data_IF_611972498565
#
_entry.id   IF_611972498565
#
_cell.length_a   1.000
_cell.length_b   1.000
_cell.length_c   1.000
_cell.angle_alpha   90.00
_cell.angle_beta   90.00
_cell.angle_gamma   90.00
#
_symmetry.space_group_name_H-M   'P 1'
#
loop_
_entity.id
_entity.type
_entity.pdbx_description
1 polymer ?
#
# COMPACT_ATOMS: atom_id res chain seq x y z
N UNK A 1 -11.09 30.47 7.31
CA UNK A 1 -10.85 29.14 7.57
C UNK A 1 -9.79 29.02 8.59
N UNK A 2 -8.68 30.38 9.16
CA UNK A 2 -7.92 30.22 9.89
C UNK A 2 -8.40 29.70 11.04
N UNK A 3 -9.78 29.83 12.14
CA UNK A 3 -10.02 29.81 13.12
C UNK A 3 -10.83 28.66 13.23
N UNK A 4 -11.28 27.81 11.88
CA UNK A 4 -12.27 26.47 12.47
C UNK A 4 -10.92 25.22 12.21
N UNK A 5 -11.57 24.54 12.90
CA UNK A 5 -10.90 23.08 12.76
C UNK A 5 -10.45 22.22 11.57
N UNK A 6 -9.32 22.37 10.82
CA UNK A 6 -9.12 21.59 9.89
C UNK A 6 -8.40 20.26 10.25
N UNK A 7 -8.88 19.09 9.46
CA UNK A 7 -8.68 17.72 9.27
C UNK A 7 -7.67 17.23 8.00
N UNK A 8 -6.84 16.77 7.93
CA UNK A 8 -6.35 16.24 6.27
C UNK A 8 -6.54 14.64 6.28
N UNK A 9 -7.45 14.34 5.64
CA UNK A 9 -7.88 12.69 5.43
C UNK A 9 -7.27 12.52 4.21
N UNK A 10 -7.42 10.97 3.83
CA UNK A 10 -7.14 10.46 2.28
C UNK A 10 -6.52 8.78 2.63
N UNK A 11 -6.45 8.02 1.68
CA UNK A 11 -6.15 6.95 1.19
C UNK A 11 -5.21 6.67 0.74
N UNK A 12 -4.42 5.39 0.47
CA UNK A 12 -4.03 4.75 -0.03
C UNK A 12 -2.67 5.51 -0.44
N UNK A 13 -2.12 6.06 -1.83
CA UNK A 13 -1.23 7.08 -2.35
C UNK A 13 -1.23 7.97 -1.27
N UNK A 14 -2.50 8.54 -0.68
CA UNK A 14 -2.58 10.02 0.04
C UNK A 14 -1.26 10.03 1.29
N UNK A 15 -0.96 8.60 1.91
CA UNK A 15 0.48 8.34 2.37
C UNK A 15 1.51 9.21 1.91
N UNK A 16 1.31 9.78 0.56
CA UNK A 16 2.47 10.72 0.61
C UNK A 16 1.79 12.00 0.52
N UNK A 17 0.80 12.10 -0.41
CA UNK A 17 0.10 13.31 0.35
C UNK A 17 0.15 14.52 1.05
N UNK A 18 -0.77 13.47 2.02
CA UNK A 18 -1.16 14.66 3.47
C UNK A 18 0.29 14.47 4.26
N UNK A 19 0.74 13.56 5.21
CA UNK A 19 2.01 13.84 5.47
C UNK A 19 3.07 15.51 5.11
N UNK A 20 2.97 15.70 3.38
CA UNK A 20 3.68 16.60 2.90
C UNK A 20 2.90 17.93 3.12
N UNK A 21 1.38 18.17 2.50
CA UNK A 21 0.67 19.21 2.93
C UNK A 21 0.38 19.10 4.22
N UNK A 22 -0.19 18.74 5.15
CA UNK A 22 -0.17 18.61 6.09
C UNK A 22 0.96 19.71 7.02
N UNK A 23 2.43 19.20 6.66
CA UNK A 23 3.69 19.80 7.01
C UNK A 23 3.69 21.30 6.47
N UNK A 24 3.47 21.38 4.79
CA UNK A 24 3.55 22.59 4.70
C UNK A 24 2.33 23.74 5.53
N UNK A 25 0.80 23.00 5.67
CA UNK A 25 0.10 23.60 6.38
C UNK A 25 0.39 24.05 8.15
N UNK A 26 1.41 23.21 8.42
CA UNK A 26 1.33 23.61 9.81
C UNK A 26 2.86 24.80 9.97
N UNK A 27 3.67 24.46 8.91
CA UNK A 27 4.73 25.79 8.81
C UNK A 27 4.13 26.83 8.34
N UNK A 28 3.10 27.12 7.72
CA UNK A 28 3.02 28.50 7.25
C UNK A 28 1.81 28.90 8.09
N UNK A 29 0.89 28.01 8.99
CA UNK A 29 0.08 28.59 10.85
C UNK A 29 -1.06 29.44 10.08
N UNK A 30 -1.43 29.39 9.14
CA UNK A 30 -2.21 30.28 8.61
C UNK A 30 -3.61 29.07 8.90
N UNK A 31 -3.51 27.98 9.22
CA UNK A 31 -4.44 27.06 9.27
C UNK A 31 -4.65 25.97 10.36
N UNK A 32 -5.76 26.34 10.85
CA UNK A 32 -5.78 25.36 12.62
C UNK A 32 -6.00 23.92 12.37
N UNK A 33 -4.73 23.48 11.82
CA UNK A 33 -4.79 22.18 11.69
C UNK A 33 -4.62 21.40 12.92
N UNK A 34 -5.73 20.75 13.30
CA UNK A 34 -5.88 19.76 14.17
C UNK A 34 -5.13 18.31 13.95
N UNK A 35 -4.92 17.92 12.83
CA UNK A 35 -4.80 16.23 12.72
C UNK A 35 -5.14 15.92 11.40
N UNK A 36 -4.08 14.73 11.06
CA UNK A 36 -4.21 14.44 9.75
C UNK A 36 -4.58 12.50 10.12
N UNK A 37 -5.35 11.91 9.05
CA UNK A 37 -5.85 10.79 9.18
C UNK A 37 -5.51 9.68 7.56
N UNK A 38 -5.28 8.81 7.66
CA UNK A 38 -4.52 8.57 6.24
C UNK A 38 -5.47 6.81 6.53
N UNK A 39 -6.26 6.17 5.81
CA UNK A 39 -6.62 4.76 5.21
C UNK A 39 -5.44 4.00 4.77
N UNK A 40 -5.19 2.79 5.08
CA UNK A 40 -4.33 1.66 4.29
C UNK A 40 -2.85 2.75 3.75
N UNK A 41 -2.52 3.38 4.49
CA UNK A 41 -1.31 4.70 3.44
C UNK A 41 0.10 4.03 2.89
N UNK A 42 0.43 4.24 1.83
CA UNK A 42 1.54 3.79 1.32
C UNK A 42 3.05 5.13 1.76
N UNK A 43 3.36 4.75 2.43
CA UNK A 43 4.37 5.59 3.15
C UNK A 43 5.97 4.89 3.54
N UNK A 44 5.85 3.56 3.57
CA UNK A 44 7.00 3.02 3.42
C UNK A 44 7.19 2.20 2.10
N UNK A 45 7.35 2.30 0.99
CA UNK A 45 7.64 1.35 0.07
C UNK A 45 8.73 0.31 0.04
N UNK A 46 9.19 0.32 0.11
CA UNK A 46 10.20 -1.08 0.16
C UNK A 46 9.92 -1.78 1.51
N UNK A 47 9.62 -1.21 2.96
CA UNK A 47 8.95 -2.30 3.79
C UNK A 47 7.59 -3.09 3.66
N UNK A 48 6.88 -1.55 2.97
CA UNK A 48 5.51 -2.18 3.20
C UNK A 48 5.14 -3.31 1.54
N UNK A 49 5.83 -3.60 0.64
CA UNK A 49 6.21 -3.96 -0.70
C UNK A 49 6.54 -5.58 -0.42
N UNK A 50 7.69 -5.32 0.33
CA UNK A 50 8.18 -6.49 1.03
C UNK A 50 7.74 -7.32 1.73
N UNK A 51 7.02 -7.11 2.48
CA UNK A 51 6.29 -7.44 3.57
C UNK A 51 4.76 -7.92 3.50
N UNK A 52 4.25 -7.69 2.01
CA UNK A 52 2.48 -7.92 1.62
C UNK A 52 2.24 -9.11 1.71
N UNK A 53 3.50 -10.31 1.88
CA UNK A 53 2.68 -11.86 1.71
C UNK A 53 2.20 -12.11 3.15
N UNK A 54 2.50 -11.17 4.43
CA UNK A 54 2.33 -11.40 5.43
C UNK A 54 0.48 -11.93 5.87
N UNK A 55 0.25 -10.91 5.36
CA UNK A 55 -1.57 -11.18 4.94
C UNK A 55 -2.33 -12.27 4.18
N UNK A 56 -1.32 -12.81 2.40
CA UNK A 56 -2.27 -13.64 2.76
C UNK A 56 -1.42 -15.29 3.22
N UNK A 57 -0.82 -15.28 3.99
CA UNK A 57 0.18 -16.20 4.83
C UNK A 57 -0.53 -16.10 5.71
N UNK A 58 -1.02 -15.02 6.40
CA UNK A 58 -2.47 -15.61 7.76
C UNK A 58 -4.02 -16.11 7.26
N UNK A 59 -3.76 -15.69 6.14
CA UNK A 59 -5.35 -16.12 5.43
C UNK A 59 -5.07 -17.60 4.59
N UNK A 60 -3.88 -18.59 5.22
CA UNK A 60 -3.93 -19.58 4.11
C UNK A 60 -4.09 -19.69 2.75
N UNK A 61 -3.45 -18.41 2.13
CA UNK A 61 -3.53 -18.17 0.47
C UNK A 61 -1.71 -18.78 -0.03
N UNK A 62 -1.15 -18.65 1.07
CA UNK A 62 0.32 -18.90 0.99
C UNK A 62 0.61 -19.96 2.18
N UNK A 63 1.36 -20.84 2.21
CA UNK A 63 2.28 -21.42 2.92
C UNK A 63 3.95 -21.53 2.42
N UNK A 64 4.17 -23.03 3.49
CA UNK A 64 5.73 -22.67 3.65
C UNK A 64 6.38 -23.33 2.18
N UNK A 65 5.02 -24.18 1.32
CA UNK A 65 6.29 -24.18 0.03
C UNK A 65 6.10 -22.62 -0.81
N UNK A 66 5.68 -21.77 -0.41
CA UNK A 66 5.38 -20.84 -1.32
C UNK A 66 7.08 -19.73 -1.01
N UNK A 67 7.31 -20.08 0.40
CA UNK A 67 8.10 -19.21 1.04
C UNK A 67 9.95 -18.96 0.31
N UNK A 68 9.87 -19.91 -0.66
CA UNK A 68 11.46 -19.69 -1.19
C UNK A 68 11.44 -18.88 -2.22
N UNK A 69 10.04 -18.78 -2.89
CA UNK A 69 10.07 -17.88 -4.09
C UNK A 69 9.93 -16.37 -3.40
N UNK A 70 8.42 -16.23 -1.93
CA UNK A 70 8.64 -15.16 -1.27
C UNK A 70 9.85 -14.56 -1.34
N UNK A 71 10.99 -14.85 -0.70
CA UNK A 71 12.41 -14.61 -0.21
C UNK A 71 13.51 -13.95 -1.44
N UNK A 72 13.20 -14.89 -2.70
CA UNK A 72 13.33 -14.66 -3.62
C UNK A 72 13.27 -13.54 -4.14
N UNK A 73 11.90 -12.88 -4.38
CA UNK A 73 11.25 -11.70 -4.95
C UNK A 73 11.72 -10.98 -3.76
N UNK A 74 11.63 -10.60 -2.40
CA UNK A 74 11.84 -9.70 -1.74
C UNK A 74 13.58 -9.39 -1.90
N UNK A 75 14.43 -10.21 -2.04
CA UNK A 75 15.92 -10.02 -2.45
C UNK A 75 15.74 -9.25 -3.64
N UNK A 76 15.12 -9.82 -4.29
CA UNK A 76 15.27 -8.90 -5.93
C UNK A 76 14.94 -7.61 -5.91
N UNK A 77 13.62 -7.13 -4.90
CA UNK A 77 13.21 -6.29 -4.78
C UNK A 77 13.90 -4.98 -3.66
N UNK A 78 14.79 -6.03 -2.22
CA UNK A 78 15.63 -4.90 -2.34
C UNK A 78 16.98 -4.51 -2.82
N UNK A 79 17.68 -5.50 -3.80
CA UNK A 79 18.99 -4.97 -4.59
C UNK A 79 18.12 -4.67 -5.52
N UNK A 80 16.71 -4.36 -6.48
CA UNK A 80 16.80 -3.47 -7.14
C UNK A 80 16.55 -1.85 -6.93
N UNK A 81 16.26 -1.83 -5.35
CA UNK A 81 15.89 -0.52 -4.37
C UNK A 81 17.02 0.13 -4.05
N UNK A 82 18.16 -0.67 -4.26
CA UNK A 82 19.41 -0.04 -3.98
C UNK A 82 20.16 0.58 -4.88
N UNK A 83 19.75 0.23 -6.44
CA UNK A 83 20.11 0.18 -7.43
C UNK A 83 19.87 1.56 -8.20
N UNK A 84 18.07 1.44 -8.47
CA UNK A 84 17.29 2.59 -8.98
C UNK A 84 15.86 2.60 -8.38
N UNK A 85 15.76 3.29 -7.65
CA UNK A 85 14.37 3.37 -6.06
C UNK A 85 13.33 3.76 -8.14
N UNK A 86 13.64 4.55 -9.03
CA UNK A 86 12.53 4.27 -9.44
C UNK A 86 11.95 3.21 -10.40
N UNK A 87 13.03 2.53 -10.71
CA UNK A 87 12.97 0.76 -11.48
C UNK A 87 12.44 0.14 -10.23
N UNK A 88 12.66 0.32 -9.10
CA UNK A 88 12.77 -0.75 -8.10
C UNK A 88 10.83 -0.92 -7.81
N UNK A 89 10.13 -0.04 -8.39
CA UNK A 89 8.53 -0.22 -8.07
C UNK A 89 8.28 -1.39 -8.56
N UNK A 90 8.42 -1.87 -9.86
CA UNK A 90 8.16 -3.02 -10.75
C UNK A 90 8.69 -4.02 -10.10
N UNK A 91 9.72 -4.08 -9.39
CA UNK A 91 10.33 -5.43 -9.48
C UNK A 91 9.65 -6.04 -8.09
N UNK A 92 9.84 -4.89 -7.39
CA UNK A 92 9.05 -4.97 -6.15
C UNK A 92 7.17 -5.36 -5.98
N UNK A 93 6.57 -4.86 -7.07
CA UNK A 93 5.29 -5.30 -7.38
C UNK A 93 5.08 -6.86 -7.49
N UNK A 94 6.31 -7.84 -8.18
CA UNK A 94 6.27 -8.93 -8.45
C UNK A 94 6.04 -9.93 -6.91
N UNK A 95 6.19 -9.52 -5.74
CA UNK A 95 5.63 -10.31 -4.88
C UNK A 95 3.75 -10.32 -4.90
N UNK A 96 3.27 -9.04 -4.97
CA UNK A 96 1.81 -9.42 -4.97
C UNK A 96 0.82 -9.81 -6.00
N UNK A 97 1.98 -9.38 -7.47
CA UNK A 97 1.39 -10.78 -8.41
C UNK A 97 1.26 -12.06 -8.09
N UNK A 98 2.71 -12.36 -7.65
CA UNK A 98 2.95 -13.99 -7.39
C UNK A 98 1.95 -14.93 -6.71
N UNK A 99 1.38 -13.75 -5.22
CA UNK A 99 0.25 -14.21 -4.67
C UNK A 99 -0.96 -13.75 -5.31
N UNK A 100 -1.41 -13.41 -5.90
CA UNK A 100 -2.50 -13.30 -7.18
C UNK A 100 -2.47 -14.38 -8.00
N UNK A 101 -1.03 -14.42 -8.68
CA UNK A 101 -1.17 -15.93 -9.60
C UNK A 101 -1.68 -17.13 -8.86
N UNK A 102 -0.62 -17.62 -7.90
CA UNK A 102 -1.27 -18.51 -7.45
C UNK A 102 -1.90 -18.98 -6.30
N UNK A 103 -3.08 -17.74 -6.32
CA UNK A 103 -3.83 -18.14 -5.40
C UNK A 103 -5.49 -18.08 -6.05
N UNK A 104 -5.14 -17.74 -7.75
CA UNK A 104 -6.39 -17.77 -8.77
C UNK A 104 -6.87 -16.79 -8.64
N UNK A 105 -5.95 -15.49 -8.66
CA UNK A 105 -6.32 -14.17 -8.65
C UNK A 105 -7.13 -13.92 -7.25
N UNK A 106 -6.69 -13.75 -6.32
CA UNK A 106 -6.90 -12.98 -4.80
C UNK A 106 -6.86 -11.30 -5.01
N UNK A 107 -8.09 -10.56 -4.95
CA UNK A 107 -7.70 -9.17 -4.73
C UNK A 107 -6.94 -8.89 -3.99
N UNK A 108 -6.29 -8.05 -4.45
CA UNK A 108 -5.08 -7.39 -3.73
C UNK A 108 -5.58 -6.47 -2.63
N UNK A 109 -6.87 -5.99 -2.53
CA UNK A 109 -7.05 -4.56 -2.26
C UNK A 109 -7.99 -5.20 -0.81
N UNK A 110 -8.92 -6.67 -0.93
CA UNK A 110 -9.72 -7.44 -0.39
C UNK A 110 -9.61 -8.95 -0.24
N UNK A 111 -8.50 -9.19 0.35
CA UNK A 111 -7.76 -10.66 0.18
C UNK A 111 -9.21 -11.80 0.21
N UNK A 112 -10.44 -11.50 0.84
CA UNK A 112 -11.79 -11.97 0.97
C UNK A 112 -12.14 -12.61 -0.27
N UNK A 113 -12.15 -11.98 -1.66
CA UNK A 113 -12.69 -12.11 -2.60
C UNK A 113 -11.59 -11.71 -3.85
N UNK A 114 -11.88 -12.50 -4.88
CA UNK A 114 -11.36 -12.69 -6.66
C UNK A 114 -11.78 -11.82 -7.11
N UNK A 115 -10.28 -11.56 -7.46
CA UNK A 115 -10.44 -10.40 -9.11
C UNK A 115 -11.42 -10.52 -10.10
N UNK A 116 -12.37 -11.73 -10.15
CA UNK A 116 -13.68 -11.93 -10.79
C UNK A 116 -14.99 -11.38 -9.95
N UNK A 117 -14.63 -11.62 -8.93
CA UNK A 117 -15.92 -11.28 -8.32
C UNK A 117 -16.17 -9.62 -8.03
N UNK A 118 -15.11 -8.80 -8.34
CA UNK A 118 -15.39 -7.56 -8.08
C UNK A 118 -15.76 -6.68 -9.32
N UNK A 119 -16.89 -6.46 -8.91
CA UNK A 119 -17.83 -5.92 -9.88
C UNK A 119 -17.91 -4.59 -9.69
N UNK A 120 -17.30 -3.52 -10.69
CA UNK A 120 -16.72 -2.26 -10.32
C UNK A 120 -18.21 -1.18 -10.05
N UNK A 121 -19.90 -1.71 -9.76
CA UNK A 121 -20.95 -1.17 -9.90
C UNK A 121 -21.17 -1.20 -8.63
N UNK A 122 -20.63 -2.05 -7.51
CA UNK A 122 -21.39 -2.79 -6.16
C UNK A 122 -20.20 -1.85 -5.09
N UNK A 123 -19.36 -0.37 -5.43
CA UNK A 123 -18.87 -0.08 -4.64
C UNK A 123 -18.89 1.62 -5.02
N UNK A 124 -20.22 2.17 -3.92
CA UNK A 124 -20.66 3.45 -3.97
C UNK A 124 -20.07 4.00 -2.39
N UNK A 125 -18.17 4.01 -2.94
CA UNK A 125 -17.71 5.03 -1.32
C UNK A 125 -17.70 6.51 -2.20
N UNK A 126 -18.82 7.37 -2.18
CA UNK A 126 -18.54 8.38 -2.72
C UNK A 126 -19.23 9.16 -1.59
#
# INVERSE_FOLDING_TARGET
>A
LAEKDLYMTGESYAGKYIPRFSWAMHEDGSFNLKGSLIGDPYTAPLTQRTHTYILPQALNILDDSNMPQITALQKNCQESWKEDTAKASDTCAAIIDYVSLISGDVFPYDNRIFAPDWDVVEDPVA
#
